data_IF_377214855807
#
_entry.id   IF_377214855807
#
_cell.length_a   1.000
_cell.length_b   1.000
_cell.length_c   1.000
_cell.angle_alpha   90.00
_cell.angle_beta   90.00
_cell.angle_gamma   90.00
#
_symmetry.space_group_name_H-M   'P 1'
#
loop_
_entity.id
_entity.type
_entity.pdbx_description
1 polymer ?
#
# COMPACT_ATOMS: atom_id res chain seq x y z
N UNK A 1 -15.70 -3.27 2.92
CA UNK A 1 -15.54 -1.90 3.47
C UNK A 1 -14.63 -1.46 1.88
N UNK A 2 -15.47 -1.13 0.70
CA UNK A 2 -14.73 -0.12 -0.43
C UNK A 2 -14.27 0.69 -0.16
N UNK A 3 -13.07 1.42 -0.24
CA UNK A 3 -12.70 2.76 -0.21
C UNK A 3 -12.71 3.33 -0.95
N UNK A 4 -13.31 4.43 -0.95
CA UNK A 4 -13.79 4.81 -2.63
C UNK A 4 -13.55 6.30 -2.88
N UNK A 5 -12.16 6.65 -3.13
CA UNK A 5 -11.36 8.00 -3.35
C UNK A 5 -10.87 7.82 -4.72
N UNK A 6 -11.40 9.12 -5.40
CA UNK A 6 -10.51 9.46 -5.99
C UNK A 6 -9.98 10.93 -6.48
N UNK A 7 -9.10 11.04 -7.73
CA UNK A 7 -8.26 12.05 -8.47
C UNK A 7 -8.71 12.64 -9.53
N UNK A 8 -9.12 13.99 -9.49
CA UNK A 8 -9.17 14.60 -10.72
C UNK A 8 -7.96 15.11 -11.03
N UNK A 9 -6.99 14.66 -11.52
CA UNK A 9 -6.29 15.39 -12.50
C UNK A 9 -6.88 15.86 -13.86
N UNK A 10 -7.04 16.73 -14.49
CA UNK A 10 -7.49 17.13 -15.93
C UNK A 10 -6.35 16.40 -16.86
N UNK A 11 -5.94 14.95 -17.47
CA UNK A 11 -5.38 15.42 -18.30
C UNK A 11 -5.42 16.25 -19.35
N UNK A 12 -4.45 17.21 -20.45
CA UNK A 12 -4.96 17.55 -21.25
C UNK A 12 -5.34 17.24 -22.56
N UNK A 13 -6.45 17.36 -22.80
CA UNK A 13 -7.10 17.66 -24.25
C UNK A 13 -6.05 17.25 -25.52
N UNK A 14 -5.47 15.96 -25.73
CA UNK A 14 -4.48 15.90 -26.72
C UNK A 14 -6.20 16.01 -28.46
N UNK A 15 -6.02 17.24 -29.04
CA UNK A 15 -6.53 17.43 -30.06
C UNK A 15 -6.16 16.31 -30.99
N UNK A 16 -6.79 15.37 -31.80
CA UNK A 16 -6.43 14.24 -32.67
C UNK A 16 -6.73 14.98 -34.19
N UNK A 17 -5.30 15.29 -34.79
CA UNK A 17 -5.49 16.01 -35.86
C UNK A 17 -5.97 14.34 -36.81
N UNK A 18 -6.87 14.31 -37.51
CA UNK A 18 -7.04 13.55 -38.76
C UNK A 18 -6.31 13.74 -39.76
N UNK A 19 -5.36 12.52 -39.76
CA UNK A 19 -4.50 11.95 -41.07
C UNK A 19 -5.11 10.87 -41.60
N UNK A 20 -5.49 11.31 -42.98
CA UNK A 20 -6.31 10.68 -44.16
C UNK A 20 -5.07 9.37 -44.34
N UNK A 21 -5.77 8.06 -44.70
CA UNK A 21 -4.88 7.48 -45.68
C UNK A 21 -5.59 7.39 -46.92
N UNK A 22 -4.37 7.16 -47.78
CA UNK A 22 -4.29 6.54 -49.09
C UNK A 22 -4.36 5.02 -49.21
N UNK A 23 -5.62 4.35 -49.17
CA UNK A 23 -5.57 2.95 -50.25
C UNK A 23 -4.55 2.79 -51.39
N UNK A 24 -3.65 1.87 -51.16
CA UNK A 24 -3.39 1.06 -51.94
C UNK A 24 -3.61 -0.25 -52.59
N UNK A 25 -3.99 -0.65 -53.64
CA UNK A 25 -4.44 -2.18 -53.88
C UNK A 25 -3.30 -3.39 -53.93
N UNK A 26 -3.95 -4.08 -54.16
CA UNK A 26 -3.40 -5.86 -54.84
C UNK A 26 -2.23 -5.99 -55.58
N UNK A 27 -1.34 -7.37 -55.38
CA UNK A 27 -1.15 -7.79 -56.38
C UNK A 27 0.74 -8.63 -56.18
N UNK A 28 0.13 -10.14 -56.33
CA UNK A 28 1.46 -10.83 -56.98
C UNK A 28 2.31 -11.79 -56.19
N UNK A 29 2.02 -12.96 -56.57
CA UNK A 29 2.84 -14.26 -55.99
C UNK A 29 3.96 -13.98 -56.60
N UNK A 30 4.74 -14.76 -55.96
CA UNK A 30 5.76 -15.61 -57.06
C UNK A 30 6.52 -16.77 -56.29
N UNK A 31 6.74 -17.99 -55.99
CA UNK A 31 7.13 -19.39 -55.70
C UNK A 31 8.95 -19.07 -56.36
N UNK A 32 10.15 -19.29 -56.11
CA UNK A 32 10.96 -20.38 -56.43
C UNK A 32 11.60 -21.20 -55.48
N UNK A 33 12.07 -22.35 -55.50
CA UNK A 33 12.68 -23.02 -54.40
C UNK A 33 13.84 -23.72 -55.74
N UNK A 34 15.03 -23.45 -55.32
CA UNK A 34 16.10 -24.29 -55.53
C UNK A 34 16.83 -25.62 -54.80
N UNK A 35 16.63 -26.48 -55.60
CA UNK A 35 17.54 -27.57 -55.39
C UNK A 35 18.59 -27.62 -55.80
N UNK A 36 19.82 -28.36 -55.28
CA UNK A 36 21.10 -28.42 -56.02
C UNK A 36 21.78 -29.81 -55.12
N UNK A 37 22.31 -30.85 -56.07
CA UNK A 37 22.55 -31.79 -55.45
C UNK A 37 24.11 -32.32 -56.18
N UNK A 38 24.52 -33.05 -54.82
CA UNK A 38 25.65 -33.74 -55.02
C UNK A 38 27.15 -33.50 -55.43
N UNK A 39 28.30 -33.93 -55.08
CA UNK A 39 29.38 -34.14 -55.34
C UNK A 39 30.05 -35.03 -54.57
N UNK A 40 30.30 -36.65 -54.85
CA UNK A 40 31.28 -37.13 -54.01
C UNK A 40 33.08 -37.19 -54.40
N UNK A 41 33.39 -37.26 -53.20
CA UNK A 41 35.01 -37.81 -53.46
C UNK A 41 35.86 -37.79 -52.55
N UNK A 42 36.20 -39.47 -52.27
CA UNK A 42 37.08 -40.08 -51.75
C UNK A 42 38.28 -39.97 -50.53
N UNK A 43 37.84 -40.88 -49.51
CA UNK A 43 38.72 -41.37 -47.91
C UNK A 43 40.18 -40.74 -47.78
N UNK A 44 40.21 -40.06 -46.80
CA UNK A 44 41.86 -40.55 -46.23
C UNK A 44 41.36 -40.28 -44.63
N UNK A 45 41.87 -41.90 -44.33
CA UNK A 45 42.05 -42.08 -42.47
C UNK A 45 42.69 -41.48 -42.22
N UNK A 46 42.59 -40.96 -41.03
CA UNK A 46 43.21 -40.48 -40.14
C UNK A 46 42.29 -40.38 -38.64
N UNK A 47 42.90 -41.58 -37.18
CA UNK A 47 42.39 -41.77 -36.22
C UNK A 47 42.10 -40.10 -35.39
N UNK A 48 40.83 -40.28 -34.53
CA UNK A 48 40.93 -39.24 -34.53
C UNK A 48 40.51 -39.45 -32.72
N UNK A 49 41.19 -39.14 -31.94
CA UNK A 49 40.69 -39.30 -30.49
C UNK A 49 39.47 -38.68 -29.94
N UNK A 50 38.78 -39.41 -29.66
CA UNK A 50 37.65 -38.92 -29.19
C UNK A 50 37.93 -39.00 -27.70
N UNK A 51 37.86 -37.69 -27.41
CA UNK A 51 37.94 -37.02 -25.95
C UNK A 51 36.12 -37.06 -25.54
N UNK A 52 35.87 -38.12 -24.46
CA UNK A 52 34.58 -37.31 -23.86
C UNK A 52 34.53 -35.92 -23.03
N UNK A 53 33.65 -35.04 -24.34
CA UNK A 53 33.33 -33.67 -23.65
C UNK A 53 32.16 -34.45 -22.93
N UNK A 54 32.41 -34.11 -21.02
CA UNK A 54 31.46 -34.49 -20.38
C UNK A 54 30.98 -33.15 -20.29
N UNK A 55 29.73 -33.07 -20.81
CA UNK A 55 28.80 -31.67 -20.47
C UNK A 55 28.76 -32.09 -18.83
N UNK A 56 29.26 -30.81 -18.29
CA UNK A 56 28.56 -30.70 -16.65
C UNK A 56 27.62 -30.03 -17.41
N UNK A 57 26.10 -31.14 -17.05
CA UNK A 57 25.41 -29.58 -16.85
C UNK A 57 24.97 -28.95 -15.35
N UNK A 58 25.24 -27.68 -15.67
CA UNK A 58 24.84 -27.34 -13.91
C UNK A 58 23.46 -27.47 -13.90
N UNK A 59 23.18 -28.52 -13.33
CA UNK A 59 21.68 -28.26 -12.79
C UNK A 59 22.02 -27.14 -11.43
N UNK A 60 21.52 -26.02 -12.26
CA UNK A 60 21.00 -24.91 -11.04
C UNK A 60 19.72 -25.35 -10.45
N UNK A 61 20.39 -26.23 -8.95
CA UNK A 61 19.02 -26.31 -8.19
C UNK A 61 17.80 -24.61 -7.51
N UNK A 62 16.86 -24.50 -8.39
CA UNK A 62 16.11 -23.42 -8.55
C UNK A 62 16.08 -23.31 -6.73
N UNK A 63 16.85 -22.72 -5.59
CA UNK A 63 16.43 -22.30 -3.98
C UNK A 63 14.94 -22.48 -4.31
N UNK A 64 14.26 -23.22 -3.44
CA UNK A 64 13.04 -23.50 -3.28
C UNK A 64 12.40 -21.90 -2.86
N UNK A 65 11.29 -21.61 -3.63
CA UNK A 65 10.32 -20.31 -3.25
C UNK A 65 10.20 -20.27 -1.58
N UNK A 66 11.30 -19.34 -0.98
CA UNK A 66 10.68 -19.43 0.36
C UNK A 66 9.66 -18.84 0.53
N UNK A 67 8.47 -20.07 0.64
CA UNK A 67 7.22 -19.64 1.22
C UNK A 67 7.24 -18.43 2.07
N UNK A 68 6.53 -17.93 2.13
CA UNK A 68 6.08 -16.54 2.67
C UNK A 68 5.36 -17.79 3.96
N UNK A 69 5.88 -17.93 5.36
CA UNK A 69 5.31 -18.63 6.23
C UNK A 69 3.62 -17.37 6.82
N UNK A 70 2.67 -17.83 6.77
CA UNK A 70 1.56 -17.33 7.40
C UNK A 70 2.16 -17.20 8.44
N UNK A 71 2.30 -15.72 8.97
CA UNK A 71 2.40 -15.29 10.50
C UNK A 71 1.12 -15.35 11.36
N UNK A 72 1.48 -16.78 12.69
CA UNK A 72 0.29 -17.02 13.26
C UNK A 72 0.82 -15.57 14.34
N UNK A 73 -0.15 -14.39 14.06
CA UNK A 73 -0.40 -13.43 14.97
C UNK A 73 1.28 -12.83 15.50
N UNK A 74 1.56 -11.85 14.69
CA UNK A 74 2.57 -10.91 14.95
C UNK A 74 3.48 -10.43 16.41
N UNK A 75 2.22 -10.52 17.32
CA UNK A 75 2.03 -10.28 18.48
C UNK A 75 2.66 -11.20 19.30
N UNK A 76 2.25 -12.96 18.65
CA UNK A 76 2.91 -14.11 19.43
C UNK A 76 4.15 -14.14 19.24
N UNK A 77 4.76 -13.67 18.17
CA UNK A 77 5.95 -13.99 17.57
C UNK A 77 7.15 -12.86 17.72
N UNK A 78 6.68 -11.65 18.36
CA UNK A 78 7.06 -10.38 18.97
C UNK A 78 7.29 -10.80 20.70
N UNK A 79 6.43 -11.96 20.93
CA UNK A 79 6.46 -11.95 22.78
C UNK A 79 7.36 -13.08 22.93
N UNK A 80 8.17 -14.18 21.84
CA UNK A 80 8.70 -15.08 22.17
C UNK A 80 10.36 -14.84 21.87
N UNK A 81 11.29 -15.09 22.86
CA UNK A 81 12.58 -14.96 22.67
C UNK A 81 13.32 -13.65 23.08
N UNK A 82 14.68 -13.45 22.76
CA UNK A 82 15.27 -12.40 22.48
C UNK A 82 15.04 -11.29 21.18
N UNK A 83 14.51 -9.64 21.72
CA UNK A 83 14.19 -9.06 21.01
C UNK A 83 15.40 -8.13 20.42
N UNK A 84 15.28 -7.85 19.49
CA UNK A 84 16.52 -6.51 19.24
C UNK A 84 15.46 -5.10 19.34
N UNK A 85 16.25 -4.01 19.24
CA UNK A 85 15.46 -2.81 19.82
C UNK A 85 14.43 -2.34 18.88
N UNK A 86 14.12 -2.90 18.00
CA UNK A 86 13.20 -2.57 16.63
C UNK A 86 11.78 -3.31 17.15
N UNK A 87 12.46 -4.65 17.20
CA UNK A 87 11.07 -5.33 17.61
C UNK A 87 10.64 -5.07 18.72
N UNK A 88 11.37 -5.07 20.23
CA UNK A 88 11.40 -4.74 20.93
C UNK A 88 10.00 -3.19 21.02
N UNK A 89 11.01 -2.01 20.38
CA UNK A 89 10.06 -0.86 20.23
C UNK A 89 8.50 -1.69 19.29
N UNK A 90 8.25 -2.13 18.48
CA UNK A 90 7.44 -2.50 17.45
C UNK A 90 6.49 -3.58 19.08
N UNK A 91 6.69 -4.61 19.58
CA UNK A 91 6.10 -4.95 21.24
C UNK A 91 5.51 -3.94 21.72
N UNK A 92 6.26 -2.73 22.29
CA UNK A 92 5.85 -2.29 23.24
C UNK A 92 4.61 -0.81 22.74
N UNK A 93 4.96 -0.45 21.38
CA UNK A 93 3.55 0.42 20.65
C UNK A 93 2.36 -0.84 20.58
N UNK A 94 2.68 -2.11 20.48
CA UNK A 94 1.03 -2.58 20.12
C UNK A 94 0.69 -3.50 21.53
N UNK A 95 1.72 -3.55 22.12
CA UNK A 95 0.84 -3.64 23.89
C UNK A 95 0.54 -2.25 24.61
N UNK A 96 0.35 -1.22 23.68
CA UNK A 96 -0.13 -0.03 24.29
C UNK A 96 1.46 0.54 25.47
N UNK A 97 2.62 0.17 26.01
CA UNK A 97 2.77 0.73 26.49
C UNK A 97 3.80 1.60 25.94
N UNK A 98 4.44 1.85 24.54
CA UNK A 98 5.27 3.00 23.78
C UNK A 98 3.48 3.34 23.15
N UNK A 99 3.85 4.90 22.50
CA UNK A 99 3.20 5.78 21.45
C UNK A 99 3.64 5.05 20.33
N UNK A 100 2.60 5.35 19.22
CA UNK A 100 3.27 5.10 18.08
C UNK A 100 3.11 5.54 17.21
N UNK A 101 3.00 7.28 17.74
CA UNK A 101 2.88 8.85 17.26
C UNK A 101 4.11 9.45 17.89
N UNK A 102 4.74 10.03 16.54
CA UNK A 102 6.26 10.26 16.42
C UNK A 102 6.38 11.80 16.11
N UNK A 103 4.92 12.88 16.87
CA UNK A 103 5.32 13.68 16.78
C UNK A 103 6.51 15.49 17.02
N UNK A 104 7.02 14.45 18.07
CA UNK A 104 8.17 14.98 19.02
C UNK A 104 8.94 15.09 18.08
N UNK A 105 9.44 14.08 17.20
CA UNK A 105 10.54 13.47 16.93
C UNK A 105 11.11 14.57 15.40
N UNK A 106 11.73 15.78 15.75
CA UNK A 106 11.97 16.39 14.94
C UNK A 106 13.21 16.31 14.47
N UNK A 107 13.74 16.02 13.43
CA UNK A 107 15.15 15.67 12.56
C UNK A 107 14.79 16.70 11.32
N UNK A 108 16.25 16.81 10.94
CA UNK A 108 16.53 17.61 9.35
C UNK A 108 17.42 16.81 8.79
N UNK A 109 17.47 16.32 7.44
CA UNK A 109 18.86 15.96 6.38
C UNK A 109 19.79 16.07 7.01
N UNK A 110 20.45 14.91 7.07
CA UNK A 110 21.86 15.57 7.55
C UNK A 110 22.71 15.71 6.21
N UNK A 111 23.72 16.71 6.27
CA UNK A 111 24.21 17.69 5.16
C UNK A 111 24.59 16.08 4.49
N UNK A 112 25.48 15.19 5.32
CA UNK A 112 26.18 14.27 4.39
C UNK A 112 25.53 12.71 4.64
N UNK A 113 24.29 12.83 3.82
CA UNK A 113 23.46 11.21 3.85
C UNK A 113 23.82 10.47 2.75
N UNK A 114 24.64 9.09 2.76
CA UNK A 114 24.77 7.94 2.01
C UNK A 114 24.32 7.14 2.20
N UNK A 115 23.32 6.55 1.46
CA UNK A 115 22.15 5.71 1.57
C UNK A 115 22.75 4.42 1.36
N UNK A 116 24.43 3.84 1.17
CA UNK A 116 24.92 2.85 1.75
C UNK A 116 25.93 2.43 3.38
N UNK A 117 25.30 3.99 3.86
CA UNK A 117 25.41 3.80 5.24
C UNK A 117 24.15 3.84 5.78
N UNK A 118 23.28 4.87 6.04
CA UNK A 118 21.95 4.72 6.43
C UNK A 118 20.70 4.71 5.32
N UNK A 119 20.37 3.46 5.72
CA UNK A 119 18.85 3.33 4.29
C UNK A 119 17.78 4.37 3.97
N UNK A 120 17.96 5.14 5.87
CA UNK A 120 16.77 6.28 5.42
C UNK A 120 17.37 7.73 4.60
N UNK A 121 18.79 7.58 4.63
CA UNK A 121 19.06 8.81 3.41
C UNK A 121 18.03 9.17 1.79
N UNK A 122 17.81 7.86 1.41
CA UNK A 122 16.78 8.26 0.59
C UNK A 122 15.59 8.66 1.06
N UNK A 123 14.91 8.51 1.64
CA UNK A 123 13.14 8.30 2.34
C UNK A 123 13.44 10.06 2.84
N UNK A 124 14.60 10.69 2.44
CA UNK A 124 14.50 12.02 3.16
C UNK A 124 14.39 12.91 1.54
N UNK A 125 14.40 12.29 0.67
CA UNK A 125 14.03 12.76 -0.98
C UNK A 125 12.81 12.40 -1.35
N UNK A 126 12.53 11.18 -1.02
CA UNK A 126 10.86 10.32 -1.72
C UNK A 126 10.00 11.40 -0.41
N UNK A 127 10.32 11.12 1.03
CA UNK A 127 9.46 12.17 1.45
C UNK A 127 8.94 13.91 1.18
N UNK A 128 10.41 14.75 1.08
CA UNK A 128 10.27 15.71 -0.13
C UNK A 128 9.63 15.76 -1.30
N UNK A 129 9.52 14.65 -2.39
CA UNK A 129 9.07 14.63 -3.41
C UNK A 129 7.60 14.30 -2.96
N UNK A 130 7.31 13.23 -2.00
CA UNK A 130 5.65 12.92 -1.67
C UNK A 130 4.80 14.35 -1.04
N UNK A 131 5.58 15.08 -0.36
CA UNK A 131 5.00 16.59 0.13
C UNK A 131 4.65 17.59 -0.80
N UNK A 132 5.82 17.34 -2.51
CA UNK A 132 5.00 18.23 -3.32
C UNK A 132 4.20 17.96 -3.53
N UNK A 133 3.49 16.40 -3.65
CA UNK A 133 2.31 15.84 -4.53
C UNK A 133 0.96 15.70 -3.12
N UNK A 134 1.54 16.16 -2.19
CA UNK A 134 -0.01 15.37 -1.17
C UNK A 134 -0.70 16.82 -0.81
N UNK A 135 -0.19 17.89 -0.89
CA UNK A 135 -0.99 19.05 -0.46
C UNK A 135 -1.32 19.89 -1.39
N UNK A 136 -2.32 20.28 -0.74
CA UNK A 136 -3.03 21.48 -1.39
C UNK A 136 -2.54 22.78 -1.46
N UNK A 137 -2.74 23.78 -2.14
CA UNK A 137 -2.43 25.51 -1.80
C UNK A 137 -2.37 26.04 -0.52
N UNK A 138 -3.66 26.07 -0.03
CA UNK A 138 -4.12 25.90 1.29
C UNK A 138 -3.72 25.77 2.74
N UNK A 139 -2.74 24.23 2.37
CA UNK A 139 -2.16 23.48 3.31
C UNK A 139 -2.84 22.18 3.64
N UNK A 140 -3.80 21.77 2.91
CA UNK A 140 -4.90 21.01 3.55
C UNK A 140 -4.23 19.40 2.40
N UNK A 141 -4.63 18.55 2.52
CA UNK A 141 -3.95 16.54 2.27
C UNK A 141 -4.87 17.03 0.68
N UNK A 142 -4.65 16.80 -1.02
CA UNK A 142 -5.24 16.51 -1.94
C UNK A 142 -5.48 15.27 -2.40
N UNK A 143 -6.46 14.77 -3.14
CA UNK A 143 -6.93 13.40 -3.42
C UNK A 143 -5.92 12.29 -3.72
N UNK A 144 -4.31 12.97 -3.47
CA UNK A 144 -3.32 11.81 -4.34
C UNK A 144 -3.00 11.53 -2.63
N UNK A 145 -2.67 12.37 -1.97
CA UNK A 145 -2.53 12.04 -0.33
C UNK A 145 -3.68 11.04 0.26
N UNK A 146 -4.79 11.26 -0.15
CA UNK A 146 -6.43 10.62 0.83
C UNK A 146 -6.05 9.29 -0.57
N UNK A 147 -5.39 9.13 -1.48
CA UNK A 147 -5.50 8.28 -2.01
C UNK A 147 -4.31 7.00 -1.49
N UNK A 148 -3.31 7.53 -1.13
CA UNK A 148 -2.27 7.08 -0.85
C UNK A 148 -2.44 6.51 0.34
N UNK A 149 -3.04 6.74 1.08
CA UNK A 149 -4.03 6.62 2.61
C UNK A 149 -4.60 5.28 2.08
N UNK A 150 -5.63 5.02 1.67
CA UNK A 150 -6.02 3.91 1.41
C UNK A 150 -5.22 2.89 0.40
N UNK A 151 -4.22 3.36 -0.55
CA UNK A 151 -3.68 3.03 -1.04
C UNK A 151 -2.58 1.43 -0.29
N UNK A 152 -2.03 2.46 0.64
CA UNK A 152 -1.48 1.31 1.89
C UNK A 152 -2.09 0.20 2.76
N UNK A 153 -3.13 0.99 3.12
CA UNK A 153 -4.44 -0.52 3.63
C UNK A 153 -4.68 -1.21 2.66
N UNK A 154 -4.96 -0.67 1.16
CA UNK A 154 -5.20 -1.98 0.24
C UNK A 154 -4.13 -3.02 0.19
N UNK A 155 -2.98 -3.05 -0.10
CA UNK A 155 -1.82 -2.99 -0.23
C UNK A 155 -1.53 -4.39 1.31
N UNK A 156 -1.55 -3.47 2.38
CA UNK A 156 -1.45 -4.47 3.74
C UNK A 156 -2.59 -5.21 3.71
N UNK A 157 -3.66 -4.71 3.70
CA UNK A 157 -5.30 -5.47 4.06
C UNK A 157 -5.44 -6.81 3.43
N UNK A 158 -4.66 -7.12 2.10
CA UNK A 158 -5.09 -8.12 1.55
C UNK A 158 -4.38 -9.38 1.63
N UNK A 159 -5.02 -9.78 2.84
CA UNK A 159 -4.06 -10.31 3.80
C UNK A 159 -4.92 -10.96 5.09
N UNK A 160 -4.29 -12.34 5.28
CA UNK A 160 -5.26 -12.61 6.49
C UNK A 160 -4.15 -13.68 7.02
N UNK A 161 -4.26 -14.17 8.37
CA UNK A 161 -3.23 -15.14 8.79
C UNK A 161 -3.75 -16.50 8.44
N UNK A 162 -4.39 -16.92 7.83
CA UNK A 162 -4.57 -18.45 6.86
C UNK A 162 -4.14 -17.67 5.48
N UNK A 163 -3.35 -17.36 5.06
CA UNK A 163 -2.74 -16.91 3.79
C UNK A 163 -1.40 -17.01 3.63
N UNK A 164 -0.53 -17.16 2.33
CA UNK A 164 0.75 -17.68 2.29
C UNK A 164 1.28 -15.96 1.91
N UNK A 165 0.20 -15.24 0.87
CA UNK A 165 0.85 -13.86 0.24
C UNK A 165 -0.10 -12.95 0.35
N UNK A 166 0.26 -12.13 0.13
CA UNK A 166 0.00 -10.78 0.49
C UNK A 166 0.26 -10.02 1.68
N UNK A 167 -0.57 -9.06 2.25
CA UNK A 167 0.25 -8.10 3.49
C UNK A 167 0.93 -7.03 2.49
N UNK A 168 1.68 -6.51 3.37
CA UNK A 168 2.70 -5.24 3.58
C UNK A 168 3.66 -5.52 2.62
N UNK A 169 3.30 -5.84 0.93
CA UNK A 169 4.75 -6.35 0.03
C UNK A 169 4.51 -5.64 -1.12
N UNK A 170 3.61 -4.72 -1.19
CA UNK A 170 3.82 -4.17 -2.73
C UNK A 170 3.28 -4.36 -3.59
N UNK A 171 2.38 -5.92 -3.25
CA UNK A 171 1.96 -6.28 -4.87
C UNK A 171 0.96 -5.49 -5.39
N UNK A 172 0.09 -4.20 -5.03
CA UNK A 172 -0.39 -3.82 -5.37
C UNK A 172 0.10 -2.86 -6.29
N UNK A 173 1.08 -2.54 -5.92
CA UNK A 173 1.60 -1.41 -6.70
C UNK A 173 2.56 -2.26 -8.40
N UNK A 174 2.85 -3.68 -8.09
CA UNK A 174 3.32 -4.23 -9.22
C UNK A 174 2.12 -4.87 -10.17
N UNK A 175 3.09 -5.40 -11.39
CA UNK A 175 1.90 -6.27 -12.47
C UNK A 175 0.83 -7.23 -12.69
N UNK A 176 0.59 -7.41 -11.13
CA UNK A 176 0.06 -9.00 -10.76
C UNK A 176 -1.41 -8.40 -11.42
N UNK A 177 -2.17 -7.70 -11.73
CA UNK A 177 -3.38 -7.26 -12.13
C UNK A 177 -4.59 -7.00 -11.04
N UNK A 178 -3.79 -7.05 -9.58
CA UNK A 178 -4.96 -6.61 -8.80
C UNK A 178 -5.16 -4.85 -8.78
N UNK A 179 -4.52 -4.07 -9.20
CA UNK A 179 -4.83 -2.88 -9.03
C UNK A 179 -6.41 -2.57 -10.26
N UNK A 180 -6.61 -3.83 -11.18
CA UNK A 180 -8.03 -3.58 -11.37
C UNK A 180 -8.90 -4.40 -10.83
N UNK A 181 -8.78 -4.98 -9.74
CA UNK A 181 -10.02 -5.27 -8.84
C UNK A 181 -10.71 -4.30 -8.80
N UNK A 182 -12.04 -4.52 -8.29
CA UNK A 182 -13.51 -4.13 -8.21
C UNK A 182 -13.02 -3.25 -6.89
N UNK A 183 -12.48 -3.75 -5.59
CA UNK A 183 -12.31 -3.49 -4.62
C UNK A 183 -11.40 -1.99 -5.00
N UNK A 184 -10.12 -2.09 -5.64
CA UNK A 184 -9.21 -1.24 -6.05
C UNK A 184 -9.34 0.18 -7.24
N UNK A 185 -10.15 0.25 -7.24
CA UNK A 185 -11.24 0.87 -8.01
C UNK A 185 -10.74 2.44 -7.14
N UNK A 186 -10.26 3.17 -8.37
CA UNK A 186 -9.80 4.66 -8.00
C UNK A 186 -8.52 4.75 -7.20
N UNK A 187 -7.94 3.34 -7.26
CA UNK A 187 -6.63 3.58 -6.91
C UNK A 187 -5.50 3.77 -8.08
N UNK A 188 -5.66 4.06 -9.38
CA UNK A 188 -5.06 3.74 -10.71
C UNK A 188 -3.92 5.18 -10.85
N UNK A 189 -4.75 6.36 -10.46
CA UNK A 189 -3.80 7.42 -10.41
C UNK A 189 -2.73 7.46 -9.56
N UNK A 190 -3.02 7.03 -8.26
CA UNK A 190 -1.99 6.84 -6.69
C UNK A 190 -0.66 5.73 -7.15
N UNK A 191 -1.02 4.51 -7.80
CA UNK A 191 -0.21 3.64 -7.90
C UNK A 191 0.78 4.36 -9.22
N UNK A 192 0.24 4.86 -10.36
CA UNK A 192 1.56 5.57 -11.49
C UNK A 192 1.72 6.46 -10.67
N UNK A 193 1.58 7.51 -9.83
CA UNK A 193 2.59 8.56 -8.62
C UNK A 193 3.52 7.35 -8.02
N UNK A 194 2.88 6.29 -7.34
CA UNK A 194 3.98 5.70 -6.64
C UNK A 194 5.16 5.08 -7.38
N UNK A 195 4.81 5.06 -8.78
CA UNK A 195 5.46 4.35 -9.34
C UNK A 195 6.82 4.96 -10.02
N UNK A 196 6.23 6.17 -10.29
CA UNK A 196 7.07 7.34 -10.71
C UNK A 196 8.27 7.74 -9.49
N UNK A 197 7.78 7.74 -8.45
CA UNK A 197 8.61 7.96 -7.23
C UNK A 197 9.63 6.50 -6.83
N UNK A 198 8.80 5.57 -7.22
CA UNK A 198 9.63 4.40 -6.85
C UNK A 198 11.18 4.12 -8.45
N UNK A 199 10.57 4.86 -9.68
CA UNK A 199 11.03 4.72 -10.47
C UNK A 199 12.81 5.51 -10.23
N UNK A 200 12.43 6.99 -10.12
CA UNK A 200 13.19 7.92 -9.21
C UNK A 200 13.90 7.60 -8.30
N UNK A 201 13.14 7.33 -7.47
CA UNK A 201 14.68 6.99 -6.17
C UNK A 201 14.95 5.58 -5.45
N UNK A 202 14.30 4.49 -6.63
CA UNK A 202 14.87 3.30 -6.68
C UNK A 202 14.40 2.70 -4.85
N UNK A 203 13.63 2.79 -4.21
CA UNK A 203 13.32 1.97 -3.08
C UNK A 203 12.22 0.86 -3.64
N UNK A 204 12.03 0.20 -2.74
CA UNK A 204 11.36 -1.48 -2.23
C UNK A 204 9.92 -0.86 -2.39
N UNK A 205 8.89 -1.25 -3.55
CA UNK A 205 7.34 -1.43 -3.24
C UNK A 205 6.74 -1.34 -2.21
N UNK A 206 6.99 -2.28 -1.10
CA UNK A 206 6.49 -2.82 -0.08
C UNK A 206 7.02 -1.44 0.93
N UNK A 207 7.56 -1.26 0.93
CA UNK A 207 7.98 0.26 1.94
C UNK A 207 7.58 1.19 1.08
N UNK A 208 7.42 2.26 0.02
CA UNK A 208 7.17 2.86 -0.45
C UNK A 208 5.34 2.62 -0.25
N UNK A 209 4.51 1.77 -0.82
CA UNK A 209 3.16 1.47 -0.10
C UNK A 209 2.62 2.07 0.93
N UNK A 210 3.68 1.49 1.86
CA UNK A 210 3.41 2.02 3.69
C UNK A 210 4.00 3.31 4.24
N UNK A 211 5.12 3.55 3.58
CA UNK A 211 5.68 5.16 3.62
C UNK A 211 4.61 6.38 3.15
N UNK A 212 3.81 5.73 1.87
CA UNK A 212 3.36 7.06 1.50
C UNK A 212 1.51 7.12 2.25
N UNK A 213 1.39 5.96 3.15
CA UNK A 213 0.39 6.01 3.48
C UNK A 213 0.53 7.05 5.06
N UNK A 214 1.52 7.03 5.51
CA UNK A 214 1.86 7.68 6.72
C UNK A 214 1.78 8.39 6.40
N UNK A 215 2.90 9.03 4.84
CA UNK A 215 3.46 10.65 4.68
C UNK A 215 1.89 11.30 4.11
N UNK A 216 1.21 10.23 3.80
CA UNK A 216 -0.46 11.13 3.49
C UNK A 216 -1.10 11.30 4.78
N UNK A 217 -1.21 10.74 5.48
CA UNK A 217 -1.95 10.33 6.88
C UNK A 217 -1.38 12.40 7.52
N UNK A 218 0.18 12.58 7.68
CA UNK A 218 0.59 13.61 7.71
C UNK A 218 0.46 14.89 7.09
N UNK A 219 0.10 14.83 6.10
CA UNK A 219 0.12 16.01 5.15
C UNK A 219 -1.24 16.28 5.21
N UNK A 220 -2.19 15.51 5.67
CA UNK A 220 -3.27 16.39 5.83
C UNK A 220 -3.03 17.06 7.62
N UNK A 221 -3.89 18.26 7.53
CA UNK A 221 -3.44 18.76 9.37
C UNK A 221 -4.06 17.99 10.06
N UNK A 222 -3.46 18.32 11.25
CA UNK A 222 -3.65 17.46 12.50
C UNK A 222 -3.06 16.10 12.69
N UNK A 223 -2.89 15.25 11.40
CA UNK A 223 -2.58 14.39 10.99
C UNK A 223 -0.92 13.58 12.12
N UNK A 224 -0.84 12.64 12.54
CA UNK A 224 -0.15 11.83 13.21
C UNK A 224 1.19 12.17 12.37
N UNK A 225 2.38 11.95 13.14
CA UNK A 225 3.57 11.29 12.75
C UNK A 225 3.61 9.84 13.14
N UNK A 226 3.44 9.28 12.42
CA UNK A 226 2.96 7.60 12.48
C UNK A 226 4.18 6.99 12.63
N UNK A 227 4.87 5.95 13.55
CA UNK A 227 5.98 5.66 13.68
C UNK A 227 6.62 4.47 12.18
N UNK A 228 7.42 4.77 11.28
CA UNK A 228 7.93 4.67 10.06
C UNK A 228 8.82 3.66 9.97
N UNK A 229 8.68 1.75 9.66
CA UNK A 229 9.67 1.02 9.62
C UNK A 229 10.11 1.22 7.76
N UNK A 230 11.22 0.85 7.15
CA UNK A 230 11.55 0.32 6.04
C UNK A 230 12.82 -1.14 5.72
N UNK A 231 12.41 -1.87 5.21
CA UNK A 231 12.98 -2.88 4.76
C UNK A 231 12.29 -4.41 4.46
N UNK A 232 11.23 -4.17 3.93
CA UNK A 232 9.86 -5.21 3.77
C UNK A 232 10.56 -5.85 2.66
N UNK A 233 10.59 -6.87 2.32
CA UNK A 233 10.59 -7.72 0.84
C UNK A 233 9.48 -7.27 0.00
N UNK A 234 9.73 -6.87 -1.21
CA UNK A 234 8.66 -6.64 -2.09
C UNK A 234 8.01 -8.30 -3.05
N UNK A 235 6.51 -8.19 -3.17
CA UNK A 235 6.32 -9.30 -3.48
C UNK A 235 6.49 -10.17 -4.45
N UNK A 236 6.40 -10.83 -5.12
CA UNK A 236 7.00 -12.23 -5.62
C UNK A 236 5.32 -12.51 -6.42
N UNK A 237 3.97 -12.17 -6.01
CA UNK A 237 3.05 -12.47 -7.06
C UNK A 237 1.95 -11.88 -6.44
N UNK A 238 1.15 -11.92 -6.41
CA UNK A 238 -0.89 -11.29 -6.25
C UNK A 238 -0.82 -11.51 -4.91
N UNK A 239 -1.25 -10.39 -3.95
CA UNK A 239 -2.23 -10.88 -3.23
C UNK A 239 -3.37 -11.71 -3.33
N UNK A 240 -3.87 -12.45 -2.55
CA UNK A 240 -5.29 -13.06 -2.32
C UNK A 240 -6.19 -11.95 -2.81
N UNK A 241 -7.94 -12.90 -3.36
CA UNK A 241 -8.75 -12.00 -3.49
C UNK A 241 -9.50 -12.43 -1.87
N UNK A 242 -10.66 -11.36 -2.05
CA UNK A 242 -12.04 -11.65 -0.77
C UNK A 242 -11.06 -11.38 0.63
N UNK A 243 -9.83 -10.74 0.88
CA UNK A 243 -9.42 -10.09 1.76
C UNK A 243 -9.87 -8.64 2.42
N UNK A 244 -10.17 -7.74 1.49
CA UNK A 244 -10.37 -6.63 1.74
C UNK A 244 -12.01 -6.20 1.94
N UNK A 245 -12.35 -5.55 3.06
CA UNK A 245 -13.67 -5.31 3.94
C UNK A 245 -14.59 -4.89 2.52
N UNK A 246 -15.97 -5.33 2.13
CA UNK A 246 -17.04 -4.92 1.91
C UNK A 246 -18.13 -4.12 2.24
N UNK A 247 -18.38 -2.76 1.53
CA UNK A 247 -18.93 -1.32 2.43
C UNK A 247 -20.70 -2.00 2.40
N UNK A 248 -20.93 -2.98 1.65
CA UNK A 248 -22.23 -3.81 2.28
C UNK A 248 -22.16 -4.80 3.04
N UNK A 249 -21.13 -5.14 3.84
CA UNK A 249 -21.21 -6.47 4.53
C UNK A 249 -22.04 -6.45 5.86
N UNK A 250 -22.03 -7.37 6.87
CA UNK A 250 -22.70 -7.04 8.29
C UNK A 250 -22.04 -6.47 8.79
N UNK A 251 -21.49 -5.89 10.47
CA UNK A 251 -20.50 -5.24 10.96
C UNK A 251 -20.24 -6.47 11.73
N UNK A 252 -20.73 -7.96 12.19
CA UNK A 252 -20.44 -8.79 12.46
C UNK A 252 -18.97 -9.87 11.47
N UNK A 253 -19.79 -9.86 10.22
CA UNK A 253 -18.62 -9.80 9.09
C UNK A 253 -17.29 -9.20 9.12
N UNK A 254 -17.38 -7.28 9.00
CA UNK A 254 -16.21 -6.86 9.00
C UNK A 254 -15.76 -7.28 10.38
N UNK A 255 -15.92 -6.98 11.26
CA UNK A 255 -15.11 -7.62 12.84
C UNK A 255 -14.40 -8.86 12.44
N UNK A 256 -15.36 -10.11 12.30
CA UNK A 256 -14.40 -11.05 11.95
C UNK A 256 -13.63 -11.03 10.92
N UNK A 257 -13.36 -10.63 9.77
CA UNK A 257 -12.78 -10.11 9.11
C UNK A 257 -11.00 -9.64 9.56
N UNK A 258 -11.60 -8.35 10.55
CA UNK A 258 -10.34 -7.48 11.22
C UNK A 258 -9.75 -8.68 12.16
N UNK A 259 -10.50 -9.54 12.72
CA UNK A 259 -9.94 -10.54 13.60
C UNK A 259 -9.36 -11.57 12.91
N UNK A 260 -9.55 -12.10 12.17
CA UNK A 260 -8.54 -12.61 11.33
C UNK A 260 -7.26 -11.91 10.89
N UNK A 261 -6.90 -10.53 10.53
CA UNK A 261 -5.94 -9.92 10.25
C UNK A 261 -5.27 -9.16 11.99
N UNK A 262 -5.96 -10.03 13.16
CA UNK A 262 -5.46 -9.98 14.26
C UNK A 262 -5.44 -8.56 14.78
N UNK A 263 -6.69 -7.71 13.93
CA UNK A 263 -7.11 -6.71 14.85
C UNK A 263 -8.38 -6.83 15.75
N UNK A 264 -8.60 -6.11 16.60
CA UNK A 264 -9.58 -6.15 17.57
C UNK A 264 -11.29 -5.39 17.14
N UNK A 265 -12.13 -5.34 17.35
CA UNK A 265 -13.15 -4.11 17.65
C UNK A 265 -12.27 -2.91 17.22
N UNK A 266 -12.03 -2.72 18.42
CA UNK A 266 -11.80 -1.31 18.92
C UNK A 266 -10.82 -0.60 17.94
N UNK A 267 -9.67 -1.90 17.20
CA UNK A 267 -8.77 -1.30 16.34
C UNK A 267 -9.57 -1.30 15.30
N UNK A 268 -10.32 -1.72 14.63
CA UNK A 268 -11.36 -1.41 13.31
C UNK A 268 -11.74 -0.42 13.86
N UNK A 269 -12.53 0.16 14.80
CA UNK A 269 -12.82 1.57 15.07
C UNK A 269 -12.05 2.70 15.05
N UNK A 270 -10.57 2.92 15.04
CA UNK A 270 -9.83 3.32 14.99
C UNK A 270 -9.21 3.44 13.50
N UNK A 271 -9.32 2.25 13.15
CA UNK A 271 -8.73 2.50 11.55
C UNK A 271 -10.05 2.65 10.21
N UNK A 272 -10.89 2.61 10.76
CA UNK A 272 -12.53 3.05 9.76
C UNK A 272 -12.35 5.04 9.94
N UNK A 273 -11.75 5.30 10.89
CA UNK A 273 -11.29 6.91 11.30
C UNK A 273 -10.36 7.47 10.00
N UNK A 274 -9.70 6.90 9.46
CA UNK A 274 -8.71 7.07 8.07
C UNK A 274 -10.35 7.71 6.91
N UNK A 275 -11.41 7.19 6.96
CA UNK A 275 -12.14 7.63 6.45
C UNK A 275 -12.86 9.65 6.56
N UNK A 276 -12.63 9.81 7.53
CA UNK A 276 -11.84 11.48 7.79
C UNK A 276 -11.35 12.58 6.49
N UNK A 277 -10.32 11.50 5.82
CA UNK A 277 -9.69 11.81 4.65
C UNK A 277 -10.23 11.27 3.37
N UNK A 278 -11.62 11.09 3.11
CA UNK A 278 -12.23 10.56 2.43
C UNK A 278 -13.19 10.56 1.71
N UNK A 279 -13.47 10.35 0.27
CA UNK A 279 -14.35 10.67 -0.72
C UNK A 279 -15.21 9.55 -1.53
N UNK A 280 -16.59 9.71 -1.62
CA UNK A 280 -17.08 8.37 -2.21
C UNK A 280 -17.14 8.50 -3.74
N UNK A 281 -16.77 7.39 -4.55
CA UNK A 281 -17.42 7.90 -6.22
C UNK A 281 -18.10 6.86 -6.71
N UNK A 282 -17.96 5.37 -6.18
CA UNK A 282 -18.21 3.82 -6.47
C UNK A 282 -19.38 3.41 -6.32
N UNK A 283 -19.70 3.44 -4.76
CA UNK A 283 -20.55 3.06 -3.71
C UNK A 283 -21.88 3.56 -4.29
N UNK A 284 -22.19 4.75 -4.87
CA UNK A 284 -23.36 5.67 -5.10
C UNK A 284 -22.98 6.34 -6.41
N UNK A 285 -22.82 6.09 -7.51
CA UNK A 285 -22.24 7.17 -8.67
C UNK A 285 -23.23 8.08 -8.66
N UNK A 286 -24.77 8.56 -8.35
CA UNK A 286 -25.06 9.17 -8.54
C UNK A 286 -24.55 10.53 -7.72
N UNK A 287 -23.87 10.24 -6.45
CA UNK A 287 -23.19 11.19 -5.36
C UNK A 287 -21.79 11.29 -5.26
N UNK A 288 -20.93 10.80 -6.06
CA UNK A 288 -19.88 10.34 -6.96
C UNK A 288 -19.02 11.67 -6.15
N UNK A 289 -18.44 11.88 -5.54
CA UNK A 289 -17.23 12.98 -4.96
C UNK A 289 -17.44 13.72 -3.97
N UNK A 290 -18.79 13.11 -3.19
CA UNK A 290 -19.35 13.10 -2.06
C UNK A 290 -18.15 13.01 -0.73
N UNK A 291 -17.62 13.77 -0.10
CA UNK A 291 -17.25 13.70 1.36
C UNK A 291 -17.58 12.50 2.50
N UNK A 292 -16.71 11.88 2.87
CA UNK A 292 -17.50 10.69 3.99
C UNK A 292 -17.33 11.65 5.49
N UNK A 293 -16.94 13.06 5.84
CA UNK A 293 -17.16 13.59 6.52
C UNK A 293 -16.99 15.30 6.39
N UNK A 294 -17.19 15.99 7.26
CA UNK A 294 -17.51 17.49 6.51
C UNK A 294 -16.28 18.26 6.19
N UNK A 295 -15.10 17.90 6.74
CA UNK A 295 -13.21 18.41 6.73
C UNK A 295 -12.43 17.37 5.72
N UNK A 296 -13.33 16.65 4.84
CA UNK A 296 -11.79 15.60 4.46
C UNK A 296 -10.80 15.93 3.66
N UNK A 297 -10.28 17.31 3.73
CA UNK A 297 -8.76 17.63 3.90
C UNK A 297 -7.77 17.91 4.83
N UNK A 298 -8.91 17.56 6.34
CA UNK A 298 -7.83 17.72 7.52
C UNK A 298 -8.30 16.34 7.95
N UNK A 299 -7.59 15.73 8.86
CA UNK A 299 -7.17 14.79 9.24
C UNK A 299 -8.07 15.02 11.20
N UNK A 300 -9.18 14.67 11.14
CA UNK A 300 -9.40 15.22 12.42
C UNK A 300 -10.65 14.06 12.73
N UNK A 301 -11.75 14.13 14.36
CA UNK A 301 -12.81 13.31 14.42
C UNK A 301 -13.69 13.79 14.08
N UNK A 302 -14.05 14.46 13.22
CA UNK A 302 -15.42 15.04 12.93
C UNK A 302 -16.36 14.23 12.04
N UNK A 303 -15.49 13.27 11.43
CA UNK A 303 -16.33 11.78 10.99
C UNK A 303 -17.02 11.28 11.38
N UNK A 304 -16.13 11.00 13.11
CA UNK A 304 -17.22 9.95 13.95
C UNK A 304 -18.69 10.61 15.11
N UNK A 305 -17.95 11.87 14.82
CA UNK A 305 -19.50 12.46 14.89
C UNK A 305 -20.63 12.76 13.74
N UNK A 306 -20.30 13.36 12.92
CA UNK A 306 -20.54 13.17 11.46
C UNK A 306 -21.36 11.94 10.99
N UNK A 307 -21.11 10.74 11.20
CA UNK A 307 -21.57 9.34 10.90
C UNK A 307 -23.03 9.20 11.84
N UNK A 308 -22.67 9.68 13.19
CA UNK A 308 -23.43 9.35 14.49
C UNK A 308 -25.15 10.18 14.14
N UNK A 309 -24.75 11.50 13.70
CA UNK A 309 -25.71 12.65 13.49
C UNK A 309 -26.90 11.92 12.29
N UNK A 310 -28.42 12.83 13.45
CA UNK A 310 -29.71 12.40 12.61
C UNK A 310 -30.66 13.02 13.11
N UNK A 311 -31.01 14.20 11.52
CA UNK A 311 -31.04 13.30 10.43
C UNK A 311 -29.66 13.51 9.99
N UNK A 312 -29.41 12.80 8.72
CA UNK A 312 -27.87 12.74 8.13
C UNK A 312 -27.45 14.24 7.17
N UNK A 313 -26.42 14.51 7.37
CA UNK A 313 -25.77 16.05 6.76
C UNK A 313 -25.53 15.51 5.44
N UNK A 314 -26.41 16.22 4.31
CA UNK A 314 -26.76 16.04 2.76
C UNK A 314 -25.77 16.18 2.31
N UNK A 315 -24.70 17.37 3.14
CA UNK A 315 -22.98 17.37 2.17
C UNK A 315 -22.31 16.39 2.15
N UNK A 316 -22.97 15.50 2.75
CA UNK A 316 -21.92 14.11 3.40
C UNK A 316 -22.60 12.68 2.46
N UNK A 317 -21.59 11.82 2.71
CA UNK A 317 -22.14 10.53 2.32
C UNK A 317 -21.55 9.63 3.23
N UNK A 318 -22.55 9.47 4.02
CA UNK A 318 -22.34 7.91 5.04
C UNK A 318 -22.27 6.41 4.17
N UNK A 319 -21.52 5.85 4.48
CA UNK A 319 -21.21 4.65 4.41
C UNK A 319 -21.92 3.31 5.00
N UNK A 320 -22.66 2.41 4.05
CA UNK A 320 -23.36 1.89 4.87
C UNK A 320 -23.08 0.72 6.16
N UNK A 321 -21.90 0.31 5.51
CA UNK A 321 -20.75 -0.21 6.77
C UNK A 321 -20.43 1.15 8.17
N UNK A 322 -20.17 2.54 7.72
CA UNK A 322 -19.94 2.81 8.89
C UNK A 322 -21.12 2.88 9.88
N UNK A 323 -21.77 3.64 9.06
CA UNK A 323 -23.51 3.67 9.77
C UNK A 323 -23.72 2.54 10.51
N UNK A 324 -23.66 1.04 10.08
CA UNK A 324 -24.14 0.13 11.21
C UNK A 324 -22.78 -0.52 12.14
N UNK A 325 -21.66 0.05 12.03
CA UNK A 325 -20.47 -0.19 12.78
C UNK A 325 -20.74 1.10 13.82
N UNK A 326 -20.73 2.13 13.53
CA UNK A 326 -20.91 3.13 14.36
C UNK A 326 -21.70 3.16 16.02
N UNK A 327 -23.15 2.45 15.55
CA UNK A 327 -23.61 2.01 16.21
C UNK A 327 -23.92 0.12 16.93
N UNK A 328 -23.05 -0.45 16.49
CA UNK A 328 -22.89 -2.34 16.84
C UNK A 328 -22.20 -2.13 18.46
N UNK A 329 -22.36 -3.17 19.00
CA UNK A 329 -21.63 -3.39 20.49
C UNK A 329 -20.35 -3.14 21.27
N UNK A 330 -19.73 -3.88 20.07
CA UNK A 330 -18.42 -4.00 20.18
C UNK A 330 -17.79 -2.99 19.77
N UNK A 331 -18.36 -2.05 18.86
CA UNK A 331 -17.64 -0.90 17.83
C UNK A 331 -18.16 0.29 18.94
N UNK A 332 -19.25 -0.03 19.31
CA UNK A 332 -19.82 1.63 19.56
C UNK A 332 -19.28 2.61 20.97
N UNK A 333 -18.70 2.25 21.62
CA UNK A 333 -18.16 2.62 23.06
C UNK A 333 -16.51 3.36 22.09
N UNK A 334 -15.86 2.85 21.72
CA UNK A 334 -14.77 3.08 21.25
C UNK A 334 -14.90 4.51 20.39
N UNK A 335 -16.33 3.94 19.54
CA UNK A 335 -16.27 5.01 18.25
C UNK A 335 -16.79 6.30 18.87
N UNK A 336 -17.66 6.48 19.93
CA UNK A 336 -18.43 7.37 20.38
C UNK A 336 -17.04 7.92 21.40
N UNK A 337 -15.65 7.52 22.40
CA UNK A 337 -14.91 8.14 22.77
C UNK A 337 -13.80 8.72 22.37
N UNK A 338 -13.81 8.21 20.59
CA UNK A 338 -13.04 9.33 19.31
C UNK A 338 -13.67 10.71 19.41
N UNK A 339 -14.75 11.18 19.57
CA UNK A 339 -15.63 12.14 19.33
C UNK A 339 -15.64 13.53 20.29
N UNK A 340 -14.69 14.64 19.37
CA UNK A 340 -13.73 15.47 20.00
C UNK A 340 -12.71 14.91 20.81
N UNK A 341 -11.97 14.08 20.70
CA UNK A 341 -10.75 13.48 21.00
C UNK A 341 -9.89 13.42 20.39
N UNK A 342 -9.26 13.83 19.65
CA UNK A 342 -8.25 13.97 18.55
C UNK A 342 -6.61 13.24 18.82
N UNK A 343 -6.35 13.78 20.23
CA UNK A 343 -5.51 12.76 20.55
C UNK A 343 -4.94 11.18 20.83
N UNK A 344 -6.50 11.02 21.60
CA UNK A 344 -7.36 9.28 21.83
C UNK A 344 -7.07 8.53 20.54
N UNK A 345 -7.71 9.24 19.51
CA UNK A 345 -8.10 8.64 17.95
C UNK A 345 -6.34 8.16 17.42
N UNK A 346 -5.44 9.40 17.54
CA UNK A 346 -4.48 9.34 16.72
C UNK A 346 -3.57 8.54 17.46
N UNK A 347 -3.57 8.41 18.76
CA UNK A 347 -2.28 7.00 19.23
C UNK A 347 -3.06 5.61 18.59
N UNK A 348 -4.88 5.67 18.88
CA UNK A 348 -4.99 4.26 18.74
C UNK A 348 -4.95 3.93 16.91
N UNK A 349 -5.29 4.78 16.19
CA UNK A 349 -4.87 5.08 14.85
C UNK A 349 -3.56 4.43 14.39
N UNK A 350 -2.64 5.01 14.73
CA UNK A 350 -1.40 5.20 15.02
C UNK A 350 -0.35 3.80 15.28
N UNK A 351 -1.07 3.20 16.67
CA UNK A 351 -0.85 1.68 16.76
C UNK A 351 -1.46 0.00 15.64
N UNK A 352 -2.85 0.88 15.71
CA UNK A 352 -3.07 -0.12 14.64
C UNK A 352 -2.82 -0.19 13.14
N UNK A 353 -2.09 0.91 12.17
CA UNK A 353 -1.74 1.21 11.26
C UNK A 353 -0.17 0.23 11.62
N UNK A 354 0.36 1.00 12.98
CA UNK A 354 1.88 0.25 12.68
C UNK A 354 1.43 -1.30 12.62
N UNK A 355 0.49 -2.11 13.26
CA UNK A 355 0.54 -3.51 13.11
C UNK A 355 -0.32 -3.95 11.70
N UNK A 356 -1.07 -2.70 11.12
CA UNK A 356 -1.72 -3.20 9.44
C UNK A 356 -0.11 -2.92 8.49
N UNK A 357 0.15 -2.48 8.76
CA UNK A 357 1.56 -2.05 8.06
C UNK A 357 2.84 -2.87 8.10
N UNK A 358 2.43 -4.07 9.33
CA UNK A 358 3.22 -5.22 9.34
C UNK A 358 2.72 -6.93 8.91
N UNK A 359 1.47 -6.48 8.15
CA UNK A 359 0.53 -7.82 7.96
C UNK A 359 1.61 -8.56 6.84
N UNK A 360 1.63 -9.78 6.88
CA UNK A 360 2.79 -10.62 6.42
C UNK A 360 4.06 -10.53 6.27
N UNK A 361 4.23 -9.57 7.18
CA UNK A 361 5.82 -9.21 7.48
C UNK A 361 6.75 -10.59 8.23
N UNK A 362 7.32 -11.56 8.09
CA UNK A 362 7.93 -12.52 8.73
C UNK A 362 9.32 -11.89 9.54
N UNK A 363 9.43 -12.91 10.74
CA UNK A 363 10.23 -12.89 11.82
C UNK A 363 11.46 -12.61 11.44
N UNK A 364 11.85 -13.04 10.25
CA UNK A 364 13.28 -12.70 9.70
C UNK A 364 13.76 -11.23 9.01
N UNK A 365 12.17 -10.76 8.42
CA UNK A 365 12.40 -9.75 7.90
C UNK A 365 12.25 -8.52 8.89
N UNK A 366 11.20 -8.24 10.10
CA UNK A 366 11.06 -7.41 11.18
C UNK A 366 13.14 -7.23 11.99
N UNK A 367 13.92 -8.39 12.00
CA UNK A 367 14.93 -7.97 12.11
C UNK A 367 15.92 -7.52 11.32
N UNK A 368 15.55 -7.34 9.89
CA UNK A 368 16.14 -5.85 8.85
C UNK A 368 15.54 -4.91 8.47
N UNK A 369 14.43 -4.58 9.74
CA UNK A 369 13.87 -3.25 9.49
C UNK A 369 14.70 -2.36 9.92
N UNK A 370 14.65 -1.21 9.63
CA UNK A 370 14.98 0.18 9.98
C UNK A 370 13.97 1.45 10.07
N UNK A 371 14.11 1.98 11.15
CA UNK A 371 13.11 3.12 11.48
C UNK A 371 13.64 3.98 11.23
N UNK A 372 12.99 4.54 10.40
CA UNK A 372 12.95 5.64 8.74
C UNK A 372 12.16 7.03 9.23
N UNK A 373 11.51 6.99 10.59
CA UNK A 373 9.97 8.10 10.83
C UNK A 373 10.69 9.42 10.83
N UNK A 374 12.28 9.60 10.95
CA UNK A 374 12.74 11.25 11.54
C UNK A 374 12.54 11.03 9.84
N UNK A 375 12.37 11.00 9.18
CA UNK A 375 12.25 11.38 7.61
C UNK A 375 10.69 12.20 7.03
N UNK A 376 9.42 11.76 7.76
CA UNK A 376 8.57 12.15 7.47
C UNK A 376 8.77 13.64 7.70
N UNK A 377 7.90 14.63 7.45
CA UNK A 377 7.71 16.09 7.19
C UNK A 377 6.99 15.94 9.19
N UNK A 378 7.16 17.30 9.25
CA UNK A 378 6.61 17.80 10.85
C UNK A 378 4.92 17.86 10.30
N UNK A 379 4.30 17.41 11.27
CA UNK A 379 2.88 17.80 11.79
C UNK A 379 2.16 19.41 11.59
N UNK A 380 1.48 19.37 10.91
CA UNK A 380 0.89 20.67 11.10
C UNK A 380 -0.81 20.83 11.34
N UNK A 381 -1.00 21.84 12.42
CA UNK A 381 -2.43 22.15 12.62
C UNK A 381 -3.33 23.23 11.57
N UNK A 382 -2.83 23.76 10.94
CA UNK A 382 -3.63 24.42 9.68
C UNK A 382 -3.49 24.17 8.16
#
# INVERSE_FOLDING_TARGET
>A
MVFVIYNEGALPTISTASVSHPSFDQGGLLRSAFLFLFKSGTMFHKALLVLPLFFLASVTFATPLETREASPGLIDDLLKGTLDAIRQTIKDILAGVKSGVADGDISSKPLICLSSVDKCCVWWDVSAELTKRFKETNGQCNDAARAAIRFGFHDAGAWDKDTTTGGADGSLMMDFGEIDRAENNGLQSVRLLLREVQAKFKVGYADLAQYAHNHGTISCPRGPRIRTWVGRKDATGPAPTGKLPDVHDSPDNLIALFERKGFSAHDLAALVGAHAAAKQRFVDTSQAGKPLDTTPGVWDVEFYNDTLQEPQNPAIFVLPSDKKLSVHPKINDEWVSFVGDQPHWNEDYAKAYIRMSLLGVTSSELKGLKDCTKTLPKKTNK
#
